data_IF_691372508309
#
_entry.id   IF_691372508309
#
_cell.length_a   1.000
_cell.length_b   1.000
_cell.length_c   1.000
_cell.angle_alpha   90.00
_cell.angle_beta   90.00
_cell.angle_gamma   90.00
#
_symmetry.space_group_name_H-M   'P 1'
#
loop_
_entity.id
_entity.type
_entity.pdbx_description
1 polymer ?
#
# COMPACT_ATOMS: atom_id res chain seq x y z
N UNK A 1 5.88 -26.85 -15.34
CA UNK A 1 4.73 -27.59 -15.33
C UNK A 1 3.33 -26.25 -14.76
N UNK A 2 2.29 -26.21 -15.78
CA UNK A 2 1.93 -24.85 -15.66
C UNK A 2 -0.04 -25.52 -14.32
N UNK A 3 0.30 -26.44 -13.78
CA UNK A 3 -0.92 -26.86 -13.11
C UNK A 3 -1.54 -26.05 -12.25
N UNK A 4 -1.71 -24.62 -12.14
CA UNK A 4 -2.10 -23.95 -11.33
C UNK A 4 -2.99 -22.42 -12.25
N UNK A 5 -4.72 -21.94 -12.17
CA UNK A 5 -5.14 -21.51 -12.12
C UNK A 5 -5.08 -20.41 -11.68
N UNK A 6 -5.52 -19.01 -12.96
CA UNK A 6 -5.45 -17.68 -12.25
C UNK A 6 -6.40 -17.48 -11.11
N UNK A 7 -5.58 -17.06 -9.85
CA UNK A 7 -6.49 -16.56 -8.96
C UNK A 7 -7.69 -15.55 -9.42
N UNK A 8 -7.45 -14.78 -9.81
CA UNK A 8 -8.38 -13.77 -10.42
C UNK A 8 -9.68 -14.18 -11.40
N UNK A 9 -9.19 -15.30 -12.14
CA UNK A 9 -9.98 -15.86 -12.96
C UNK A 9 -10.70 -16.61 -12.76
N UNK A 10 -10.36 -17.80 -11.50
CA UNK A 10 -11.35 -18.39 -11.36
C UNK A 10 -12.37 -17.76 -9.71
N UNK A 11 -12.09 -16.68 -10.03
CA UNK A 11 -12.87 -15.34 -8.98
C UNK A 11 -14.35 -15.01 -9.63
N UNK A 12 -14.03 -14.77 -10.87
CA UNK A 12 -15.10 -13.49 -11.99
C UNK A 12 -16.15 -14.11 -11.81
N UNK A 13 -16.84 -13.34 -11.38
CA UNK A 13 -18.37 -13.18 -11.12
C UNK A 13 -18.78 -13.68 -9.76
N UNK A 14 -17.87 -14.14 -9.20
CA UNK A 14 -18.39 -14.94 -7.42
C UNK A 14 -17.62 -13.95 -6.61
N UNK A 15 -16.06 -12.62 -6.80
CA UNK A 15 -15.97 -11.66 -6.08
C UNK A 15 -15.59 -10.63 -6.78
N UNK A 16 -15.12 -11.20 -8.10
CA UNK A 16 -13.99 -10.01 -9.11
C UNK A 16 -15.26 -9.80 -9.58
N UNK A 17 -15.15 -8.67 -10.42
CA UNK A 17 -15.67 -8.02 -11.27
C UNK A 17 -14.83 -7.41 -12.55
N UNK A 18 -15.49 -7.34 -13.74
CA UNK A 18 -14.18 -7.54 -15.00
C UNK A 18 -13.75 -5.85 -14.82
N UNK A 19 -12.55 -5.97 -15.41
CA UNK A 19 -11.78 -4.52 -16.31
C UNK A 19 -12.50 -4.17 -17.20
N UNK A 20 -12.87 -4.89 -18.26
CA UNK A 20 -13.42 -3.97 -19.36
C UNK A 20 -14.90 -4.25 -18.85
N UNK A 21 -16.03 -3.16 -18.76
CA UNK A 21 -17.74 -3.26 -18.60
C UNK A 21 -18.09 -2.69 -19.76
N UNK A 22 -18.20 -3.17 -20.41
CA UNK A 22 -19.20 -2.74 -21.95
C UNK A 22 -19.53 -4.14 -22.62
N UNK A 23 -20.47 -3.84 -23.78
CA UNK A 23 -20.87 -4.98 -24.29
C UNK A 23 -21.56 -4.39 -25.88
N UNK A 24 -21.37 -5.16 -26.62
CA UNK A 24 -22.13 -5.27 -27.97
C UNK A 24 -21.96 -6.33 -28.90
N UNK A 25 -22.87 -6.48 -29.46
CA UNK A 25 -23.20 -7.35 -30.51
C UNK A 25 -22.54 -7.71 -31.66
N UNK A 26 -21.82 -6.89 -32.21
CA UNK A 26 -20.93 -6.38 -33.43
C UNK A 26 -20.01 -6.14 -33.14
N UNK A 27 -18.93 -6.25 -33.79
CA UNK A 27 -17.84 -5.26 -33.93
C UNK A 27 -16.59 -5.89 -32.53
N UNK A 28 -17.16 -6.41 -31.81
CA UNK A 28 -17.06 -7.26 -30.28
C UNK A 28 -15.20 -6.99 -30.48
N UNK A 29 -14.70 -7.49 -31.89
CA UNK A 29 -13.27 -7.83 -32.14
C UNK A 29 -12.48 -6.84 -32.25
N UNK A 30 -13.12 -5.66 -32.84
CA UNK A 30 -12.46 -4.42 -32.84
C UNK A 30 -12.04 -3.41 -31.81
N UNK A 31 -13.14 -3.81 -31.01
CA UNK A 31 -13.37 -3.25 -29.51
C UNK A 31 -12.34 -3.64 -28.66
N UNK A 32 -12.24 -4.94 -28.53
CA UNK A 32 -11.24 -5.41 -27.56
C UNK A 32 -10.12 -5.20 -28.50
N UNK A 33 -9.47 -5.27 -29.64
CA UNK A 33 -7.97 -4.66 -29.93
C UNK A 33 -7.86 -2.99 -29.32
N UNK A 34 -8.56 -2.45 -29.62
CA UNK A 34 -8.84 -0.61 -29.19
C UNK A 34 -8.64 -0.92 -27.56
N UNK A 35 -9.43 -1.82 -26.74
CA UNK A 35 -9.42 -2.06 -25.38
C UNK A 35 -7.85 -2.71 -25.11
N UNK A 36 -6.89 -3.29 -25.73
CA UNK A 36 -6.03 -3.73 -25.65
C UNK A 36 -5.26 -2.90 -26.08
N UNK A 37 -5.40 -1.87 -27.09
CA UNK A 37 -3.86 -0.92 -27.12
C UNK A 37 -4.20 0.35 -26.64
N UNK A 38 -5.27 0.48 -25.59
CA UNK A 38 -5.44 1.45 -24.86
C UNK A 38 -4.69 0.98 -23.25
N UNK A 39 -5.10 -0.41 -22.99
CA UNK A 39 -4.49 -1.13 -22.22
C UNK A 39 -2.77 -0.78 -22.17
N UNK A 40 -2.12 -1.41 -23.52
CA UNK A 40 -0.41 -1.23 -23.78
C UNK A 40 0.33 0.42 -23.51
N UNK A 41 -0.84 1.09 -24.14
CA UNK A 41 -0.45 2.31 -24.37
C UNK A 41 -0.23 3.13 -22.63
N UNK A 42 -1.23 2.89 -21.80
CA UNK A 42 -1.60 3.82 -20.47
C UNK A 42 -0.23 3.32 -19.63
N UNK A 43 -0.19 1.72 -19.74
CA UNK A 43 1.03 1.31 -18.95
C UNK A 43 2.94 1.73 -18.92
N UNK A 44 3.01 1.69 -20.73
CA UNK A 44 4.00 2.58 -21.37
C UNK A 44 3.96 3.72 -20.94
N UNK A 45 3.09 4.63 -21.27
CA UNK A 45 3.29 6.14 -20.82
C UNK A 45 3.36 6.31 -19.33
N UNK A 46 2.77 5.51 -18.02
CA UNK A 46 2.52 5.96 -16.82
C UNK A 46 3.36 5.35 -15.65
N UNK A 47 4.37 4.40 -16.12
CA UNK A 47 5.63 3.54 -15.62
C UNK A 47 5.80 3.94 -14.22
N UNK A 48 6.22 5.38 -14.34
CA UNK A 48 6.73 5.96 -13.26
C UNK A 48 5.22 6.73 -12.20
N UNK A 49 4.31 6.43 -12.35
CA UNK A 49 2.91 7.02 -11.78
C UNK A 49 3.13 5.49 -10.37
N UNK A 50 3.04 4.56 -11.12
CA UNK A 50 3.02 3.16 -10.52
C UNK A 50 1.18 2.84 -10.40
N UNK A 51 0.34 2.30 -11.47
CA UNK A 51 -0.86 1.89 -11.95
C UNK A 51 -1.58 0.87 -11.40
N UNK A 52 -2.36 0.50 -10.69
CA UNK A 52 -2.94 -0.71 -10.14
C UNK A 52 -3.74 -1.28 -10.25
N UNK A 53 -4.70 -0.75 -11.41
CA UNK A 53 -5.69 -1.17 -12.44
C UNK A 53 -5.94 0.11 -13.78
N UNK A 54 -6.51 -0.65 -14.51
CA UNK A 54 -7.19 0.28 -15.78
C UNK A 54 -8.54 -0.10 -16.04
N UNK A 55 -9.30 0.73 -15.41
CA UNK A 55 -10.89 0.10 -15.80
C UNK A 55 -11.23 0.94 -17.25
N UNK A 56 -12.08 -0.20 -18.15
CA UNK A 56 -12.37 0.45 -19.19
C UNK A 56 -14.33 0.34 -19.38
N UNK A 57 -14.90 1.77 -19.11
CA UNK A 57 -15.96 1.81 -19.80
C UNK A 57 -16.37 2.36 -20.88
N UNK A 58 -17.13 1.23 -21.61
CA UNK A 58 -17.77 1.85 -22.95
C UNK A 58 -19.14 1.73 -22.81
N UNK A 59 -19.60 3.70 -23.25
CA UNK A 59 -21.09 3.87 -23.68
C UNK A 59 -21.21 3.91 -25.89
N UNK A 60 -22.08 4.30 -25.92
CA UNK A 60 -22.07 3.90 -27.56
C UNK A 60 -21.37 5.08 -28.23
N UNK A 61 -20.88 6.41 -27.66
CA UNK A 61 -20.71 7.75 -27.95
C UNK A 61 -19.18 7.93 -27.01
N UNK A 62 -19.24 7.29 -25.90
CA UNK A 62 -18.17 8.08 -25.52
C UNK A 62 -17.34 6.96 -24.19
N UNK A 63 -15.86 6.70 -24.92
CA UNK A 63 -15.35 6.26 -23.34
C UNK A 63 -14.82 6.51 -22.75
N UNK A 64 -15.09 5.84 -21.20
CA UNK A 64 -14.62 6.67 -19.78
C UNK A 64 -13.62 5.28 -19.72
N UNK A 65 -12.27 5.97 -19.25
CA UNK A 65 -11.28 4.71 -18.75
C UNK A 65 -10.90 5.58 -16.95
N UNK A 66 -11.08 4.34 -16.37
CA UNK A 66 -10.72 4.85 -15.01
C UNK A 66 -9.55 4.31 -15.08
N UNK A 67 -8.78 5.51 -14.13
CA UNK A 67 -7.34 4.72 -14.10
C UNK A 67 -6.75 4.87 -12.75
N UNK A 68 -6.60 3.84 -12.18
CA UNK A 68 -6.53 3.57 -10.20
C UNK A 68 -4.97 3.51 -10.40
N UNK A 69 -4.34 4.32 -9.42
CA UNK A 69 -2.73 5.20 -9.62
C UNK A 69 -2.37 5.05 -7.96
N UNK A 70 -1.59 4.57 -7.33
CA UNK A 70 -0.84 4.99 -6.47
C UNK A 70 -0.21 6.28 -6.17
N UNK A 71 -0.18 7.54 -7.50
CA UNK A 71 0.23 8.48 -7.21
C UNK A 71 -0.09 9.79 -8.39
N UNK A 72 -1.52 10.18 -8.13
CA UNK A 72 -1.96 10.86 -8.98
C UNK A 72 -1.85 12.21 -9.25
N UNK A 73 -0.92 12.57 -8.91
CA UNK A 73 -0.33 13.99 -9.18
C UNK A 73 0.56 13.72 -10.23
N UNK A 74 1.71 12.26 -10.25
CA UNK A 74 2.37 12.48 -11.46
C UNK A 74 0.90 11.83 -12.86
N UNK A 75 0.43 11.84 -12.63
CA UNK A 75 -0.33 11.70 -13.72
C UNK A 75 -1.24 12.35 -14.30
N UNK A 76 -1.72 13.38 -13.20
CA UNK A 76 -2.03 14.72 -13.21
C UNK A 76 -1.15 15.75 -14.20
N UNK A 77 0.01 15.72 -13.71
CA UNK A 77 1.04 16.62 -13.85
C UNK A 77 0.78 18.15 -13.25
N UNK A 78 1.48 19.11 -13.57
CA UNK A 78 1.17 20.52 -13.88
C UNK A 78 0.48 21.05 -13.94
N UNK A 79 -0.67 21.59 -13.93
CA UNK A 79 -1.79 22.07 -13.99
C UNK A 79 -2.96 21.30 -14.80
N UNK A 80 -3.33 20.23 -14.71
CA UNK A 80 -3.72 19.01 -15.42
C UNK A 80 -2.80 18.89 -16.74
N UNK A 81 -1.73 19.64 -17.63
CA UNK A 81 -1.05 19.30 -18.28
C UNK A 81 -0.65 17.98 -18.84
N UNK A 82 -0.73 16.83 -18.23
CA UNK A 82 -0.47 16.00 -18.49
C UNK A 82 -1.72 14.54 -18.69
N UNK A 83 -2.59 15.14 -18.40
CA UNK A 83 -3.93 14.49 -18.33
C UNK A 83 -4.60 15.19 -19.92
N UNK A 84 -4.65 16.22 -20.17
CA UNK A 84 -4.86 16.61 -21.89
C UNK A 84 -4.33 16.13 -23.00
N UNK A 85 -2.89 15.95 -23.03
CA UNK A 85 -1.87 15.14 -23.56
C UNK A 85 -2.17 13.94 -23.59
N UNK A 86 -2.66 12.91 -22.46
CA UNK A 86 -3.00 11.53 -22.87
C UNK A 86 -4.49 11.62 -23.15
N UNK A 87 -5.29 12.88 -22.88
CA UNK A 87 -6.21 12.83 -23.64
C UNK A 87 -6.35 12.52 -24.97
N UNK A 88 -5.58 13.72 -25.41
CA UNK A 88 -5.65 13.95 -27.16
C UNK A 88 -4.85 12.81 -27.63
N UNK A 89 -3.70 12.23 -26.94
CA UNK A 89 -3.11 11.09 -27.50
C UNK A 89 -4.16 9.86 -27.56
N UNK A 90 -4.61 9.55 -26.86
CA UNK A 90 -5.68 8.44 -26.44
C UNK A 90 -6.80 8.63 -27.38
N UNK A 91 -6.85 10.17 -28.19
CA UNK A 91 -8.32 10.11 -28.88
C UNK A 91 -7.72 10.43 -30.51
N UNK A 92 -6.52 10.46 -30.25
CA UNK A 92 -5.46 10.02 -31.83
C UNK A 92 -5.94 8.87 -32.26
N UNK A 93 -5.27 7.60 -30.86
CA UNK A 93 -5.50 6.42 -31.28
C UNK A 93 -6.95 5.62 -31.22
N UNK A 94 -7.76 6.17 -31.03
CA UNK A 94 -9.13 5.91 -30.68
C UNK A 94 -10.40 6.14 -31.41
N UNK A 95 -9.80 7.37 -32.43
CA UNK A 95 -10.69 8.20 -33.08
C UNK A 95 -12.41 8.64 -32.49
N UNK A 96 -12.50 8.29 -30.95
CA UNK A 96 -13.41 8.60 -29.97
C UNK A 96 -13.35 9.16 -29.06
N UNK A 97 -14.22 10.26 -28.86
CA UNK A 97 -14.36 11.01 -27.62
C UNK A 97 -13.87 10.12 -26.04
N UNK A 98 -12.90 10.53 -25.26
CA UNK A 98 -12.54 10.17 -23.92
C UNK A 98 -12.71 10.89 -22.83
N UNK A 99 -13.34 10.49 -22.04
CA UNK A 99 -13.02 10.87 -20.77
C UNK A 99 -11.79 10.30 -19.90
N UNK A 100 -11.41 10.46 -19.50
CA UNK A 100 -9.96 10.14 -18.22
C UNK A 100 -10.35 10.24 -17.17
N UNK A 101 -10.69 9.64 -16.10
CA UNK A 101 -10.97 9.51 -14.28
C UNK A 101 -9.65 9.07 -13.88
N UNK A 102 -9.30 9.69 -12.56
CA UNK A 102 -8.06 9.20 -12.25
C UNK A 102 -8.28 8.98 -10.75
N UNK A 103 -8.52 7.63 -10.20
CA UNK A 103 -9.00 7.16 -9.32
C UNK A 103 -7.59 6.96 -8.00
N UNK A 104 -7.66 7.78 -6.99
CA UNK A 104 -6.32 7.33 -6.02
C UNK A 104 -5.91 5.93 -4.97
N UNK A 105 -5.31 4.95 -5.36
CA UNK A 105 -5.27 3.85 -4.81
C UNK A 105 -4.90 4.03 -2.80
N UNK A 106 -5.60 4.43 -1.81
CA UNK A 106 -5.39 4.76 -0.68
C UNK A 106 -4.77 3.69 0.04
N UNK A 107 -4.33 2.88 -0.36
CA UNK A 107 -3.33 1.63 0.14
C UNK A 107 -2.50 0.60 -0.59
N UNK A 108 -1.58 1.35 -1.25
CA UNK A 108 -0.98 0.74 -2.36
C UNK A 108 -0.26 -0.99 -2.05
N UNK A 109 0.35 -0.63 -0.61
CA UNK A 109 0.95 -2.05 -0.18
C UNK A 109 -0.22 -3.01 -0.05
N UNK A 110 -1.14 -3.40 -0.33
CA UNK A 110 -2.63 -4.42 -0.10
C UNK A 110 -3.16 -4.74 -1.44
N UNK A 111 -1.90 -3.63 -3.09
CA UNK A 111 -2.68 -4.32 -4.00
C UNK A 111 -1.26 -4.72 -4.60
N UNK A 112 -1.67 -6.09 -5.10
CA UNK A 112 -0.59 -7.05 -5.38
C UNK A 112 0.18 -6.44 -7.07
N UNK A 113 -0.18 -5.46 -8.15
CA UNK A 113 0.19 -5.25 -8.84
C UNK A 113 1.18 -4.24 -8.40
N UNK A 114 0.87 -2.94 -7.66
CA UNK A 114 1.87 -2.05 -6.88
C UNK A 114 2.96 -3.12 -6.03
N UNK A 115 2.56 -3.90 -5.50
CA UNK A 115 4.13 -4.41 -4.90
C UNK A 115 4.79 -5.54 -5.53
N UNK A 116 3.93 -5.87 -6.68
CA UNK A 116 5.06 -6.78 -7.89
C UNK A 116 5.90 -5.77 -8.08
N UNK A 117 5.34 -4.56 -8.82
CA UNK A 117 5.89 -3.86 -9.37
C UNK A 117 7.58 -3.52 -8.64
N UNK A 118 6.90 -2.47 -7.70
CA UNK A 118 7.74 -2.18 -6.22
C UNK A 118 9.11 -3.21 -6.15
N UNK A 119 8.25 -4.44 -6.20
CA UNK A 119 9.88 -5.66 -6.09
C UNK A 119 10.68 -5.44 -7.35
N UNK A 120 10.08 -5.58 -8.46
CA UNK A 120 10.65 -5.32 -10.07
C UNK A 120 11.92 -4.85 -9.95
N UNK A 121 11.61 -3.52 -9.50
CA UNK A 121 12.09 -2.22 -9.88
C UNK A 121 13.33 -2.28 -8.52
N UNK A 122 12.95 -3.05 -7.38
CA UNK A 122 14.30 -2.97 -6.68
C UNK A 122 15.42 -4.35 -6.75
N UNK A 123 14.63 -5.41 -7.57
CA UNK A 123 15.58 -6.15 -8.86
C UNK A 123 16.52 -5.75 -9.68
N UNK A 124 15.75 -4.60 -10.40
CA UNK A 124 17.22 -3.82 -11.52
C UNK A 124 17.97 -3.09 -10.49
N UNK A 125 17.48 -2.36 -9.34
CA UNK A 125 18.11 -1.44 -8.73
C UNK A 125 19.10 -2.17 -7.97
N UNK A 126 19.67 -3.89 -8.54
CA UNK A 126 20.56 -4.62 -7.78
C UNK A 126 20.60 -5.13 -6.38
N UNK A 127 19.05 -5.34 -5.46
CA UNK A 127 18.91 -5.18 -4.22
C UNK A 127 18.94 -6.50 -3.99
N UNK A 128 19.46 -7.42 -2.74
CA UNK A 128 19.72 -8.40 -2.34
C UNK A 128 18.18 -9.13 -2.54
N UNK A 129 17.69 -9.92 -3.79
CA UNK A 129 16.18 -9.97 -3.62
C UNK A 129 15.45 -11.11 -2.34
N UNK A 130 15.91 -11.09 -1.01
CA UNK A 130 15.86 -11.96 0.12
C UNK A 130 15.06 -10.53 0.53
N UNK A 131 16.15 -9.88 0.47
CA UNK A 131 15.77 -8.52 1.06
C UNK A 131 14.68 -7.59 0.47
N UNK A 132 14.33 -7.35 -0.99
CA UNK A 132 13.05 -7.01 -1.59
C UNK A 132 11.94 -7.75 -1.05
N UNK A 133 11.95 -8.97 -1.33
CA UNK A 133 10.63 -9.96 -0.71
C UNK A 133 10.63 -9.94 0.70
N UNK A 134 11.84 -9.73 1.75
CA UNK A 134 10.95 -9.87 3.04
C UNK A 134 10.44 -8.35 3.71
N UNK A 135 11.19 -7.51 2.52
CA UNK A 135 10.31 -5.59 3.11
C UNK A 135 9.08 -5.84 2.90
N UNK A 136 8.59 -5.59 1.53
CA UNK A 136 7.68 -6.09 0.94
C UNK A 136 6.51 -6.81 1.78
N UNK A 137 6.65 -8.67 1.96
CA UNK A 137 5.72 -8.92 3.00
C UNK A 137 5.42 -8.17 4.18
N UNK A 138 6.82 -7.75 5.06
CA UNK A 138 6.63 -6.62 6.15
C UNK A 138 5.68 -5.85 6.21
N UNK A 139 5.67 -5.31 5.25
CA UNK A 139 5.17 -3.34 4.81
C UNK A 139 3.29 -4.17 4.58
N UNK A 140 3.39 -5.07 3.29
CA UNK A 140 1.81 -5.71 4.03
C UNK A 140 0.84 -6.16 4.38
N UNK A 141 2.06 -7.03 5.90
CA UNK A 141 1.27 -7.56 6.52
C UNK A 141 0.93 -6.21 7.90
N UNK A 142 1.90 -5.57 7.57
CA UNK A 142 1.81 -4.09 8.38
C UNK A 142 0.60 -3.41 8.24
N UNK A 143 0.37 -3.33 7.09
CA UNK A 143 -1.40 -2.59 6.33
C UNK A 143 -2.17 -3.50 6.87
N UNK A 144 -2.86 -4.70 7.19
CA UNK A 144 -3.41 -5.38 7.51
C UNK A 144 -4.22 -6.61 7.02
N UNK A 145 -3.41 -7.03 5.68
CA UNK A 145 -3.44 -8.31 4.81
C UNK A 145 -3.13 -9.67 5.55
N UNK A 146 -3.96 -10.28 6.02
CA UNK A 146 -4.65 -11.86 6.25
C UNK A 146 -3.16 -12.47 5.59
N UNK A 147 -3.03 -12.46 4.78
CA UNK A 147 -1.66 -13.22 4.35
C UNK A 147 -1.38 -12.26 2.80
N UNK A 148 0.21 -12.73 2.93
CA UNK A 148 0.97 -12.90 1.14
C UNK A 148 1.75 -13.71 1.27
N UNK A 149 1.87 -14.33 -0.35
CA UNK A 149 3.00 -14.85 -1.01
C UNK A 149 3.53 -14.24 -1.75
N UNK A 150 5.30 -14.50 -1.98
CA UNK A 150 5.75 -14.01 -3.07
C UNK A 150 5.91 -15.15 -3.77
N UNK A 151 5.95 -15.13 -4.81
CA UNK A 151 7.32 -16.03 -5.95
C UNK A 151 8.03 -15.27 -7.01
N UNK A 152 9.39 -14.96 -6.73
CA UNK A 152 10.53 -14.52 -7.59
C UNK A 152 10.98 -15.86 -8.23
N UNK A 153 10.93 -16.25 -9.47
CA UNK A 153 11.59 -17.23 -10.71
C UNK A 153 12.47 -16.46 -11.81
N UNK A 154 13.97 -16.74 -11.87
CA UNK A 154 15.07 -16.99 -12.58
C UNK A 154 15.72 -16.55 -12.09
N UNK A 155 17.23 -15.94 -12.88
CA UNK A 155 18.65 -15.70 -12.48
C UNK A 155 19.02 -15.02 -11.02
N UNK A 156 18.57 -15.78 -10.20
CA UNK A 156 18.30 -14.47 -8.59
C UNK A 156 19.80 -14.29 -7.96
N UNK A 157 20.17 -13.15 -8.03
CA UNK A 157 21.37 -12.80 -7.74
C UNK A 157 22.42 -13.40 -8.83
N UNK A 158 22.22 -12.74 -10.33
CA UNK A 158 23.61 -13.45 -11.10
C UNK A 158 23.68 -15.06 -11.55
N UNK A 159 23.00 -15.97 -10.10
CA UNK A 159 22.98 -17.32 -10.60
C UNK A 159 23.39 -17.83 -12.19
N UNK A 160 24.01 -18.77 -12.68
CA UNK A 160 23.85 -19.35 -14.10
C UNK A 160 22.28 -19.93 -13.59
N UNK A 161 22.47 -20.96 -13.06
CA UNK A 161 21.11 -21.74 -12.99
C UNK A 161 19.66 -20.70 -12.52
N UNK A 162 18.95 -21.28 -13.35
CA UNK A 162 17.40 -20.48 -12.91
C UNK A 162 16.86 -20.91 -11.64
N UNK A 163 16.64 -19.93 -10.32
CA UNK A 163 16.09 -20.85 -9.29
C UNK A 163 14.95 -20.15 -9.17
N UNK A 164 13.59 -20.63 -8.33
CA UNK A 164 12.44 -19.94 -7.59
C UNK A 164 12.54 -20.26 -6.26
N UNK A 165 12.35 -19.07 -5.89
CA UNK A 165 12.43 -18.43 -4.44
C UNK A 165 10.61 -18.36 -3.85
N UNK A 166 10.30 -19.20 -2.71
CA UNK A 166 8.64 -18.75 -2.42
C UNK A 166 9.21 -18.24 -0.74
N UNK A 167 8.16 -16.93 -0.45
CA UNK A 167 8.15 -16.62 0.46
C UNK A 167 6.76 -16.87 0.83
N UNK A 168 6.52 -16.58 2.25
CA UNK A 168 4.61 -16.98 2.58
C UNK A 168 4.57 -16.23 4.32
N UNK A 169 3.58 -15.41 4.39
CA UNK A 169 3.23 -14.96 5.93
C UNK A 169 2.03 -14.56 5.90
N UNK A 170 1.07 -15.42 6.80
CA UNK A 170 -0.48 -15.30 7.06
C UNK A 170 -1.07 -16.18 6.24
N UNK A 171 -2.38 -16.30 6.24
CA UNK A 171 -2.91 -16.81 5.19
C UNK A 171 -3.58 -16.68 4.10
N UNK A 172 -3.34 -17.52 2.88
CA UNK A 172 -3.70 -17.35 1.46
C UNK A 172 -4.45 -18.99 0.89
N UNK A 173 -5.66 -18.78 1.10
CA UNK A 173 -6.47 -20.20 1.00
C UNK A 173 -7.13 -20.04 -0.35
N UNK A 174 -5.85 -20.55 -1.89
CA UNK A 174 -6.10 -20.17 -3.07
C UNK A 174 -7.40 -20.55 -3.32
N UNK A 175 -7.56 -22.01 -3.17
CA UNK A 175 -8.64 -22.85 -3.11
C UNK A 175 -10.14 -22.26 -2.82
N UNK A 176 -10.45 -21.54 -1.96
CA UNK A 176 -11.74 -20.96 -1.26
C UNK A 176 -11.79 -19.98 -2.02
N UNK A 177 -13.43 -20.31 -3.01
CA UNK A 177 -13.28 -19.07 -3.72
C UNK A 177 -14.25 -17.89 -2.86
N UNK A 178 -14.19 -17.78 -2.03
CA UNK A 178 -14.96 -16.64 -1.25
C UNK A 178 -13.76 -15.76 -0.13
N UNK A 179 -12.71 -16.17 -0.18
CA UNK A 179 -11.40 -15.63 0.06
C UNK A 179 -10.82 -14.30 -1.33
N UNK A 180 -11.03 -13.49 -0.56
CA UNK A 180 -10.16 -12.07 -1.59
C UNK A 180 -9.04 -12.28 -1.41
N UNK A 181 -8.66 -13.07 -3.09
CA UNK A 181 -7.64 -12.99 -2.97
C UNK A 181 -7.35 -11.79 -4.18
N UNK A 182 -5.96 -11.31 -4.14
CA UNK A 182 -5.47 -10.52 -5.55
C UNK A 182 -4.23 -11.05 -5.82
N UNK A 183 -3.78 -10.98 -7.10
CA UNK A 183 -3.00 -11.54 -7.93
C UNK A 183 -2.41 -10.64 -8.76
N UNK A 184 -0.86 -10.43 -9.06
CA UNK A 184 -0.38 -9.97 -9.95
C UNK A 184 0.71 -10.44 -10.53
N UNK A 185 1.54 -10.33 -11.58
CA UNK A 185 3.41 -10.69 -12.20
C UNK A 185 3.62 -9.77 -12.93
N UNK A 186 4.63 -9.35 -12.26
CA UNK A 186 5.41 -8.20 -13.05
C UNK A 186 7.26 -9.08 -13.00
N UNK A 187 8.01 -8.05 -14.26
CA UNK A 187 8.75 -9.06 -14.69
C UNK A 187 9.94 -7.71 -14.66
N UNK A 188 11.20 -8.11 -13.83
CA UNK A 188 12.46 -6.84 -13.76
C UNK A 188 13.30 -7.59 -14.43
N UNK A 189 13.74 -6.80 -15.37
CA UNK A 189 14.76 -7.23 -16.47
C UNK A 189 16.25 -6.08 -15.83
N UNK A 190 16.90 -7.41 -15.32
CA UNK A 190 18.56 -7.08 -14.88
C UNK A 190 19.25 -7.62 -16.65
N UNK A 191 20.44 -7.14 -15.98
CA UNK A 191 21.84 -7.47 -16.45
C UNK A 191 22.02 -8.68 -16.94
N UNK A 192 21.33 -9.49 -16.36
CA UNK A 192 21.43 -11.51 -16.35
C UNK A 192 20.64 -12.21 -16.96
N UNK A 193 19.60 -11.34 -17.83
CA UNK A 193 18.07 -11.31 -18.11
C UNK A 193 16.91 -11.76 -17.16
N UNK A 194 15.75 -11.54 -17.26
CA UNK A 194 14.44 -11.39 -16.79
C UNK A 194 14.23 -12.56 -15.48
N UNK A 195 13.67 -11.92 -14.65
CA UNK A 195 13.63 -12.61 -13.11
C UNK A 195 11.66 -11.93 -12.91
N UNK A 196 10.98 -13.03 -13.18
CA UNK A 196 9.55 -13.20 -12.81
C UNK A 196 8.73 -12.91 -11.47
N UNK A 197 8.69 -11.81 -11.03
CA UNK A 197 7.79 -11.60 -9.67
C UNK A 197 6.45 -11.82 -9.91
N UNK A 198 5.99 -13.08 -9.15
CA UNK A 198 4.36 -12.96 -8.88
C UNK A 198 3.87 -13.19 -7.44
N UNK A 199 3.51 -12.26 -7.01
CA UNK A 199 2.49 -11.90 -5.63
C UNK A 199 1.20 -12.33 -6.10
N UNK A 200 0.38 -12.55 -4.49
CA UNK A 200 -0.64 -12.90 -4.17
C UNK A 200 -0.74 -12.50 -2.39
N UNK A 201 -2.22 -11.59 -2.85
CA UNK A 201 -2.33 -10.97 -1.27
C UNK A 201 -4.09 -11.73 -1.12
N UNK A 202 -3.54 -11.77 0.10
CA UNK A 202 -5.33 -12.00 0.55
C UNK A 202 -5.83 -11.10 1.55
N UNK A 203 -6.84 -10.28 1.55
CA UNK A 203 -7.32 -9.47 1.88
C UNK A 203 -8.56 -9.90 2.91
N UNK A 204 -8.78 -10.73 3.08
CA UNK A 204 -9.95 -11.39 4.23
C UNK A 204 -10.90 -12.31 3.61
N UNK A 205 -11.99 -12.54 3.95
CA UNK A 205 -13.10 -13.30 3.14
C UNK A 205 -14.24 -12.16 3.33
N UNK A 206 -14.87 -12.43 1.71
CA UNK A 206 -15.92 -11.76 1.85
C UNK A 206 -17.47 -12.24 2.15
N UNK A 207 -18.20 -11.38 3.19
CA UNK A 207 -19.25 -12.05 3.76
C UNK A 207 -20.47 -11.54 3.51
N UNK A 208 -20.98 -11.70 2.15
CA UNK A 208 -21.98 -11.29 1.70
C UNK A 208 -22.48 -11.70 -0.21
N UNK A 209 -23.28 -11.98 -0.63
CA UNK A 209 -23.85 -11.84 -1.87
C UNK A 209 -24.55 -11.06 -2.13
N UNK A 210 -24.00 -9.77 -2.79
CA UNK A 210 -24.77 -8.49 -3.01
C UNK A 210 -23.74 -7.41 -3.63
N UNK A 211 -23.13 -7.18 -2.35
CA UNK A 211 -22.45 -5.50 -2.80
C UNK A 211 -21.63 -5.79 -3.88
N UNK A 212 -21.53 -5.78 -5.14
CA UNK A 212 -20.69 -6.08 -6.43
C UNK A 212 -20.38 -4.64 -7.23
N UNK A 213 -19.86 -4.01 -6.01
CA UNK A 213 -19.30 -2.42 -5.87
C UNK A 213 -18.31 -2.26 -7.29
N UNK A 214 -18.47 -1.27 -7.98
CA UNK A 214 -17.55 -0.38 -9.11
C UNK A 214 -15.88 0.29 -8.24
N UNK A 215 -15.87 -0.81 -7.29
CA UNK A 215 -14.15 -0.44 -7.31
C UNK A 215 -13.56 0.68 -6.43
N UNK A 216 -14.11 0.84 -5.21
CA UNK A 216 -13.93 1.89 -4.02
C UNK A 216 -14.03 1.36 -2.72
N UNK A 217 -13.34 1.35 -1.66
CA UNK A 217 -13.01 1.12 -0.16
C UNK A 217 -13.87 2.38 0.66
N UNK A 218 -14.80 3.00 -0.01
CA UNK A 218 -15.24 4.22 0.35
C UNK A 218 -16.60 3.94 1.45
N UNK A 219 -17.49 2.99 1.03
CA UNK A 219 -18.74 2.96 1.45
C UNK A 219 -18.97 2.89 3.12
N UNK A 220 -17.76 2.50 3.90
CA UNK A 220 -17.85 2.18 5.46
C UNK A 220 -17.15 2.78 6.47
N UNK A 221 -16.48 4.20 6.13
CA UNK A 221 -16.16 5.11 7.33
C UNK A 221 -16.92 6.45 6.64
N UNK A 222 -18.02 6.64 6.57
CA UNK A 222 -18.68 8.19 6.51
C UNK A 222 -20.39 8.81 6.83
N UNK A 223 -20.80 7.82 7.60
CA UNK A 223 -22.42 7.81 7.36
C UNK A 223 -22.37 8.03 9.07
N UNK A 224 -21.86 8.72 10.22
CA UNK A 224 -21.94 9.65 11.40
C UNK A 224 -21.80 10.87 11.19
N UNK A 225 -22.71 11.95 10.61
CA UNK A 225 -22.81 13.09 10.09
C UNK A 225 -24.01 13.14 10.92
N UNK A 226 -24.50 14.71 11.21
CA UNK A 226 -25.41 15.30 11.88
C UNK A 226 -26.59 15.65 11.62
N UNK A 227 -27.83 15.59 11.98
CA UNK A 227 -29.13 15.63 11.38
C UNK A 227 -28.85 17.10 12.16
N UNK A 228 -29.45 18.32 11.05
CA UNK A 228 -29.68 19.32 11.53
C UNK A 228 -31.14 19.60 12.45
N UNK A 229 -31.62 19.69 13.59
CA UNK A 229 -32.64 19.85 13.96
C UNK A 229 -32.99 21.27 13.76
N UNK A 230 -34.32 21.04 12.78
CA UNK A 230 -35.31 21.93 12.18
C UNK A 230 -36.96 21.94 12.32
N UNK A 231 -36.91 22.58 13.70
CA UNK A 231 -38.55 23.15 13.86
C UNK A 231 -39.47 22.20 14.71
N UNK A 232 -39.68 22.15 15.90
CA UNK A 232 -40.52 21.81 16.69
C UNK A 232 -40.60 22.75 18.04
N UNK A 233 -40.25 23.93 18.14
CA UNK A 233 -40.60 25.24 18.93
C UNK A 233 -42.14 24.76 19.07
N UNK A 234 -42.67 25.03 20.50
CA UNK A 234 -44.40 24.52 20.69
C UNK A 234 -44.91 24.09 21.88
N UNK A 235 -43.93 23.57 22.69
CA UNK A 235 -44.74 22.65 24.21
C UNK A 235 -43.97 22.69 25.45
N UNK A 236 -43.67 23.83 25.64
CA UNK A 236 -42.97 24.19 26.99
C UNK A 236 -43.67 25.50 28.18
N UNK A 237 -45.10 25.42 28.15
CA UNK A 237 -45.96 25.74 28.99
C UNK A 237 -47.09 24.68 29.53
N UNK A 238 -47.01 24.32 30.77
CA UNK A 238 -47.92 23.71 31.47
C UNK A 238 -47.32 23.13 32.74
N UNK A 239 -46.13 22.29 32.43
CA UNK A 239 -45.31 21.81 33.62
C UNK A 239 -44.36 23.06 34.94
N UNK A 240 -45.32 24.01 35.12
CA UNK A 240 -44.61 24.38 36.27
C UNK A 240 -45.53 25.09 37.34
N UNK A 241 -46.84 24.35 37.53
CA UNK A 241 -47.86 24.97 38.00
C UNK A 241 -48.74 23.70 39.61
N UNK A 242 -47.47 23.26 39.58
CA UNK A 242 -47.98 21.91 40.56
C UNK A 242 -46.99 21.94 41.78
N UNK A 243 -46.09 22.41 42.14
CA UNK A 243 -44.84 22.59 43.20
C UNK A 243 -45.65 23.86 43.71
N UNK A 244 -46.13 24.49 43.33
CA UNK A 244 -46.42 25.53 43.88
C UNK A 244 -47.57 25.76 45.47
N UNK A 245 -48.25 24.68 45.52
CA UNK A 245 -49.52 24.40 46.40
C UNK A 245 -49.35 24.12 47.90
N UNK A 246 -48.05 23.26 48.32
CA UNK A 246 -47.73 22.89 49.75
C UNK A 246 -46.89 24.09 50.59
N UNK A 247 -47.06 24.87 50.61
CA UNK A 247 -46.60 25.61 52.13
C UNK A 247 -47.85 26.39 52.70
N UNK A 248 -47.96 25.65 53.85
CA UNK A 248 -48.83 26.11 55.35
C UNK A 248 -48.05 25.72 56.84
N UNK A 249 -47.49 26.10 57.16
CA UNK A 249 -46.52 27.11 58.55
C UNK A 249 -47.86 27.00 60.01
N UNK A 250 -47.55 27.05 60.90
CA UNK A 250 -46.40 27.36 61.64
C UNK A 250 -46.27 26.41 62.94
N UNK A 251 -45.39 27.29 63.91
CA UNK A 251 -44.67 27.40 65.26
C UNK A 251 -44.67 25.69 65.78
N UNK A 252 -43.28 25.07 66.77
CA UNK A 252 -42.86 24.72 67.71
C UNK A 252 -42.56 24.79 69.16
N UNK A 253 -41.90 23.73 69.66
CA UNK A 253 -41.59 23.63 70.85
C UNK A 253 -40.09 23.01 70.95
N UNK A 254 -39.14 22.82 71.85
CA UNK A 254 -38.17 23.04 73.03
C UNK A 254 -38.99 21.53 73.60
N UNK A 255 -37.68 20.50 74.37
CA UNK A 255 -36.41 21.15 75.28
C UNK A 255 -35.47 20.08 75.30
N UNK A 256 -34.40 20.82 75.76
CA UNK A 256 -32.96 20.32 76.00
C UNK A 256 -32.87 19.20 77.45
N UNK A 257 -31.66 19.03 77.73
CA UNK A 257 -30.15 18.34 77.24
C UNK A 257 -29.81 17.56 77.88
N UNK A 258 -28.20 17.28 78.01
CA UNK A 258 -27.50 16.59 79.09
C UNK A 258 -27.44 14.78 78.85
N UNK A 259 -25.65 14.70 78.86
CA UNK A 259 -24.48 14.95 79.25
C UNK A 259 -23.77 13.67 79.25
N UNK A 260 -22.36 13.32 78.86
CA UNK A 260 -20.86 14.50 78.94
C UNK A 260 -20.19 13.61 77.79
N UNK A 261 -18.52 13.43 78.15
CA UNK A 261 -17.33 14.37 78.93
C UNK A 261 -16.02 14.16 78.40
N UNK A 262 -15.43 14.72 78.13
CA UNK A 262 -13.72 14.41 78.04
C UNK A 262 -13.37 12.94 77.42
N UNK A 263 -11.96 12.80 77.22
CA UNK A 263 -10.93 13.64 76.77
C UNK A 263 -9.61 13.29 76.88
N UNK A 264 -8.36 13.79 75.26
CA UNK A 264 -6.71 13.89 75.92
C UNK A 264 -6.48 12.15 75.23
N UNK A 265 -5.63 12.88 74.21
CA UNK A 265 -3.91 12.58 74.23
C UNK A 265 -3.23 11.08 74.10
N UNK A 266 -2.19 11.41 73.31
CA UNK A 266 -1.08 10.39 72.90
C UNK A 266 -0.37 9.01 73.31
N UNK A 267 1.00 8.56 72.14
CA UNK A 267 1.06 7.65 72.49
C UNK A 267 0.92 6.91 71.13
N UNK A 268 2.19 6.75 70.46
CA UNK A 268 2.49 6.20 69.42
C UNK A 268 3.65 4.63 69.80
N UNK A 269 3.67 3.65 68.73
CA UNK A 269 4.83 2.95 68.94
C UNK A 269 3.49 1.93 67.89
N UNK A 270 4.28 0.77 66.97
CA UNK A 270 3.71 -0.28 65.94
C UNK A 270 4.56 -1.17 65.96
N UNK A 271 3.65 -2.52 65.90
CA UNK A 271 4.04 -3.82 65.82
C UNK A 271 4.93 -4.20 64.31
N UNK A 272 6.18 -4.58 64.76
CA UNK A 272 7.11 -5.60 63.63
C UNK A 272 8.15 -6.64 64.96
N UNK A 273 7.60 -7.62 65.09
CA UNK A 273 8.51 -9.13 64.95
C UNK A 273 8.17 -9.75 65.70
N UNK A 274 8.23 -11.39 64.80
CA UNK A 274 7.77 -12.56 66.37
C UNK A 274 9.82 -12.90 66.65
N UNK A 275 9.65 -13.68 67.27
CA UNK A 275 10.68 -14.88 67.38
C UNK A 275 10.04 -16.05 67.16
N UNK A 276 9.76 -17.57 67.33
CA UNK A 276 11.87 -18.11 67.33
C UNK A 276 11.82 -19.17 66.91
N UNK A 277 12.45 -20.32 66.45
CA UNK A 277 13.97 -20.72 67.45
C UNK A 277 14.89 -21.95 67.08
N UNK A 278 15.84 -22.81 67.08
CA UNK A 278 16.74 -23.63 66.13
C UNK A 278 17.27 -24.75 67.16
N UNK A 279 17.70 -25.67 66.30
CA UNK A 279 18.43 -26.86 66.35
C UNK A 279 18.81 -27.54 65.18
N UNK A 280 19.93 -28.13 64.34
CA UNK A 280 20.71 -28.44 64.79
C UNK A 280 20.37 -30.36 65.39
N UNK A 281 21.96 -31.13 64.87
CA UNK A 281 22.67 -31.43 63.88
C UNK A 281 23.08 -32.88 63.72
N UNK A 282 23.94 -32.71 62.21
CA UNK A 282 25.29 -34.27 62.48
C UNK A 282 25.10 -35.31 61.66
N UNK A 283 25.92 -35.76 60.56
CA UNK A 283 26.44 -37.15 60.59
C UNK A 283 25.51 -38.27 59.10
N UNK A 284 26.05 -39.08 58.94
CA UNK A 284 27.53 -39.08 58.49
C UNK A 284 27.59 -40.31 57.28
N UNK A 285 28.40 -40.38 56.25
CA UNK A 285 29.12 -41.79 55.67
C UNK A 285 28.25 -42.67 54.67
N UNK A 286 28.83 -42.98 53.90
CA UNK A 286 30.44 -43.10 53.00
C UNK A 286 30.53 -44.34 51.90
N UNK A 287 31.47 -44.24 50.90
CA UNK A 287 31.33 -45.02 50.23
C UNK A 287 30.63 -45.68 49.13
N UNK A 288 31.08 -45.54 47.26
CA UNK A 288 32.43 -45.11 47.11
C UNK A 288 33.03 -45.75 45.85
N UNK A 289 34.00 -45.58 44.75
CA UNK A 289 34.88 -45.79 43.75
C UNK A 289 34.33 -46.97 42.60
N UNK A 290 35.26 -46.67 41.72
CA UNK A 290 36.81 -46.02 40.76
C UNK A 290 36.70 -46.40 39.26
N UNK A 291 37.91 -45.68 38.75
CA UNK A 291 39.07 -45.39 38.65
C UNK A 291 39.18 -44.29 38.13
N UNK A 292 40.21 -42.92 37.55
CA UNK A 292 41.46 -44.36 37.18
C UNK A 292 41.18 -45.04 35.61
N UNK A 293 42.22 -44.56 34.12
CA UNK A 293 43.49 -43.65 34.58
C UNK A 293 43.59 -43.00 33.48
N UNK A 294 44.00 -41.79 32.90
CA UNK A 294 45.59 -41.17 33.26
C UNK A 294 46.05 -41.03 31.77
N UNK A 295 46.27 -39.90 31.37
CA UNK A 295 47.50 -39.45 30.67
C UNK A 295 47.65 -38.11 29.71
N UNK A 296 48.88 -37.29 29.82
CA UNK A 296 49.13 -36.42 29.55
C UNK A 296 49.16 -35.86 28.10
N UNK A 297 48.54 -34.45 27.90
CA UNK A 297 49.60 -33.07 27.37
C UNK A 297 49.53 -32.15 27.41
N UNK A 298 50.75 -31.42 27.06
CA UNK A 298 51.12 -30.21 27.14
C UNK A 298 51.37 -29.53 26.08
N UNK A 299 50.46 -28.17 25.77
CA UNK A 299 51.42 -27.57 25.15
C UNK A 299 51.23 -25.13 25.61
N UNK A 300 52.28 -24.81 25.81
CA UNK A 300 52.42 -23.83 26.20
C UNK A 300 51.97 -22.72 24.65
N UNK A 301 51.62 -21.52 24.83
CA UNK A 301 50.84 -20.97 23.69
C UNK A 301 51.06 -19.46 23.81
N UNK A 302 50.98 -19.16 24.62
CA UNK A 302 51.50 -17.50 24.92
C UNK A 302 51.13 -16.13 23.62
N UNK A 303 50.27 -15.50 23.20
CA UNK A 303 50.00 -15.03 22.36
C UNK A 303 50.11 -13.37 22.97
N UNK A 304 51.62 -12.55 22.30
CA UNK A 304 51.88 -11.24 22.84
C UNK A 304 51.31 -10.49 22.13
N UNK A 305 50.56 -9.87 22.59
CA UNK A 305 50.26 -7.99 21.91
C UNK A 305 50.78 -7.04 21.19
N UNK A 306 51.17 -6.20 20.46
CA UNK A 306 51.62 -5.38 20.09
C UNK A 306 51.07 -4.56 18.14
N UNK A 307 51.37 -3.75 18.10
CA UNK A 307 50.98 -2.35 18.64
C UNK A 307 50.29 -1.75 18.00
N UNK A 308 49.09 -0.67 17.85
CA UNK A 308 48.29 0.12 16.97
C UNK A 308 49.22 0.96 16.21
N UNK A 309 49.62 1.04 14.98
CA UNK A 309 50.01 2.11 14.23
C UNK A 309 49.03 3.08 13.70
N UNK A 310 49.41 3.93 14.08
CA UNK A 310 48.70 5.52 13.42
C UNK A 310 49.17 5.82 11.90
N UNK A 311 48.25 5.58 10.95
CA UNK A 311 49.01 5.67 9.56
C UNK A 311 47.73 6.68 8.51
N UNK A 312 48.85 8.38 8.42
CA UNK A 312 48.39 9.04 8.28
C UNK A 312 47.28 8.77 6.54
N UNK A 313 45.90 8.46 6.63
CA UNK A 313 45.07 8.71 5.49
C UNK A 313 45.33 10.54 4.87
N UNK A 314 45.79 10.67 4.18
CA UNK A 314 46.09 11.91 3.28
C UNK A 314 45.11 11.84 2.36
N UNK A 315 44.24 13.02 2.62
CA UNK A 315 43.37 13.79 1.53
C UNK A 315 43.83 13.33 -0.08
N UNK A 316 42.73 12.38 -0.39
CA UNK A 316 42.90 12.13 -1.87
C UNK A 316 42.07 13.42 -2.66
N UNK A 317 43.01 14.36 -3.44
CA UNK A 317 42.40 15.84 -3.59
C UNK A 317 41.05 15.20 -4.34
N UNK A 318 39.84 16.22 -4.05
CA UNK A 318 39.05 16.22 -5.31
C UNK A 318 38.86 16.24 -6.62
N UNK A 319 38.55 15.11 -7.24
CA UNK A 319 38.76 15.89 -9.31
C UNK A 319 37.65 16.83 -9.58
N UNK A 320 38.37 18.07 -9.93
CA UNK A 320 36.92 18.94 -10.10
C UNK A 320 36.06 18.41 -11.72
N UNK A 321 35.46 18.71 -11.89
CA UNK A 321 34.45 18.24 -13.37
C UNK A 321 35.01 19.14 -14.05
N UNK A 322 35.07 18.60 -15.45
CA UNK A 322 35.85 19.06 -16.24
C UNK A 322 34.48 20.19 -17.34
N UNK A 323 34.87 21.38 -17.38
CA UNK A 323 33.88 22.23 -18.25
C UNK A 323 33.43 21.73 -19.93
N UNK A 324 32.00 21.62 -19.51
CA UNK A 324 31.44 20.78 -20.46
C UNK A 324 31.23 21.68 -22.14
N UNK A 325 31.35 21.04 -23.01
CA UNK A 325 31.70 21.96 -24.63
C UNK A 325 30.44 22.80 -24.90
N UNK A 326 31.17 24.04 -25.40
CA UNK A 326 30.55 25.47 -25.42
C UNK A 326 29.29 25.29 -26.71
N UNK A 327 28.44 25.60 -26.41
CA UNK A 327 27.01 25.40 -27.33
C UNK A 327 27.95 26.22 -28.65
N UNK A 328 27.73 25.81 -29.61
CA UNK A 328 27.92 26.61 -31.13
C UNK A 328 26.55 27.14 -31.41
N UNK A 329 26.19 28.31 -31.43
CA UNK A 329 24.93 28.97 -31.81
C UNK A 329 25.03 28.62 -33.45
N UNK A 330 23.93 27.33 -33.67
CA UNK A 330 23.74 27.67 -35.27
C UNK A 330 22.44 28.47 -35.67
N UNK A 331 22.53 29.85 -35.92
CA UNK A 331 21.75 30.49 -36.73
C UNK A 331 21.16 30.18 -37.67
N UNK A 332 19.51 30.08 -37.82
CA UNK A 332 18.90 29.86 -38.75
C UNK A 332 19.20 30.36 -39.94
N UNK A 333 19.49 30.09 -40.87
CA UNK A 333 19.46 31.23 -42.00
C UNK A 333 18.10 31.58 -43.00
N UNK A 334 18.04 32.55 -43.10
CA UNK A 334 16.17 32.78 -44.21
C UNK A 334 16.40 32.83 -45.79
N UNK A 335 16.34 31.55 -45.77
CA UNK A 335 16.16 31.66 -47.48
C UNK A 335 14.84 31.90 -47.86
N UNK A 336 14.49 32.48 -48.92
CA UNK A 336 13.30 33.13 -49.52
C UNK A 336 12.98 31.87 -50.43
N UNK A 337 11.79 30.79 -50.55
CA UNK A 337 10.85 30.35 -50.74
C UNK A 337 9.65 31.50 -51.36
N UNK A 338 9.74 31.33 -52.72
CA UNK A 338 9.14 32.06 -53.85
C UNK A 338 8.00 31.86 -54.12
N UNK A 339 6.82 33.57 -54.23
CA UNK A 339 5.63 33.01 -54.35
C UNK A 339 5.20 33.43 -55.45
N UNK A 340 4.34 31.94 -56.26
CA UNK A 340 3.73 32.14 -57.73
C UNK A 340 2.57 33.09 -57.62
N UNK A 341 2.04 33.66 -58.24
CA UNK A 341 1.21 35.04 -59.00
C UNK A 341 0.05 34.31 -58.76
N UNK A 342 -0.97 35.87 -58.54
CA UNK A 342 -2.26 35.11 -59.13
C UNK A 342 -2.44 34.68 -60.62
N UNK A 343 -3.03 34.69 -61.67
CA UNK A 343 -3.54 35.02 -62.87
C UNK A 343 -5.04 34.49 -63.04
N UNK A 344 -5.65 35.11 -64.25
CA UNK A 344 -7.13 35.81 -63.86
C UNK A 344 -8.17 34.68 -64.65
N UNK A 345 -8.90 34.21 -63.77
CA UNK A 345 -10.72 34.86 -64.27
C UNK A 345 -10.67 34.49 -65.69
N UNK A 346 -11.76 34.12 -66.83
CA UNK A 346 -13.21 34.16 -66.31
C UNK A 346 -13.95 33.04 -66.43
N UNK A 347 -15.29 33.29 -66.96
CA UNK A 347 -16.76 32.18 -66.59
C UNK A 347 -17.33 32.22 -67.11
N UNK A 348 -17.79 30.65 -67.81
CA UNK A 348 -18.82 30.13 -69.00
C UNK A 348 -19.62 29.03 -68.19
N UNK A 349 -20.87 29.29 -67.83
CA UNK A 349 -21.89 29.36 -68.51
C UNK A 349 -21.94 27.56 -69.36
N UNK A 350 -23.47 27.21 -69.13
CA UNK A 350 -23.88 26.06 -69.87
C UNK A 350 -23.17 24.86 -69.78
N UNK A 351 -24.16 23.67 -69.55
CA UNK A 351 -25.88 23.56 -70.15
C UNK A 351 -25.81 21.93 -69.43
N UNK A 352 -27.67 21.73 -69.60
CA UNK A 352 -28.06 20.38 -69.44
C UNK A 352 -27.62 19.12 -69.41
N UNK A 353 -27.79 18.28 -68.25
CA UNK A 353 -28.35 17.07 -68.29
C UNK A 353 -28.65 16.67 -67.00
#
# INVERSE_FOLDING_TARGET
>A
MGQKTHPIGFRLGVIKSWNSKWFADKNFADLIFEDLMIKKYINARLDNAGLANVVILRAPKKVTVDIHTSRPGIVIGRKGSEVDKLREELQLLTKKDISLNIIEVKKPELNARLVADSISHQLEGRIAYRRAMKRAMMTTMKMGAEGIKIVCGGRLAGAEIARTEKYMKGRVPLHTLRADIDYATSTAHTSYGTIGVKVWICRGMVMGVGEMDPGDDVAKAGTAAERPDIGMAGKRERQKQDDARRKRRPRGRVRRPDQQGDGRRDGGGGDRRGPSGPSSSAGSASRGGRGKDNLRNSNDGRRPARPQQSGDRKTAPQKAPAPGPKKQDIKPSVDKAEAPKKSDSPKSNDENK
#
